data_IF_766615829257
#
_entry.id   IF_766615829257
#
_cell.length_a   1.000
_cell.length_b   1.000
_cell.length_c   1.000
_cell.angle_alpha   90.00
_cell.angle_beta   90.00
_cell.angle_gamma   90.00
#
_symmetry.space_group_name_H-M   'P 1'
#
loop_
_entity.id
_entity.type
_entity.pdbx_description
1 polymer ?
#
# COMPACT_ATOMS: atom_id res chain seq x y z
N UNK A 1 0.93 2.90 7.58
CA UNK A 1 1.62 3.15 6.58
C UNK A 1 0.88 3.27 4.98
N UNK A 2 1.17 4.28 4.29
CA UNK A 2 1.14 4.38 2.93
C UNK A 2 2.19 3.53 2.22
N UNK A 3 1.68 2.73 1.61
CA UNK A 3 3.19 2.12 0.48
C UNK A 3 2.66 2.54 -0.93
N UNK A 4 3.59 3.17 -1.74
CA UNK A 4 3.43 3.32 -3.23
C UNK A 4 4.31 2.97 -3.95
N UNK A 5 3.80 2.69 -5.26
CA UNK A 5 4.56 2.02 -6.05
C UNK A 5 4.28 3.05 -7.78
N UNK A 6 4.88 3.15 -9.10
CA UNK A 6 4.54 3.44 -9.74
C UNK A 6 3.20 3.05 -10.54
N UNK A 7 2.58 2.26 -9.86
CA UNK A 7 1.19 1.88 -10.60
C UNK A 7 0.55 2.50 -9.64
N UNK A 8 0.47 2.77 -8.67
CA UNK A 8 -0.65 3.20 -7.20
C UNK A 8 0.06 3.17 -6.13
N UNK A 9 -0.98 3.53 -4.89
CA UNK A 9 -0.86 3.47 -3.30
C UNK A 9 -1.87 2.54 -3.16
N UNK A 10 -1.13 2.21 -1.66
CA UNK A 10 -2.34 1.75 -0.63
C UNK A 10 -1.82 2.10 0.95
N UNK A 11 -2.70 1.93 1.83
CA UNK A 11 -2.92 2.34 3.41
C UNK A 11 -3.06 1.20 3.75
N UNK A 12 -2.38 0.57 4.65
CA UNK A 12 -2.40 -0.68 5.56
C UNK A 12 -1.49 -0.63 6.80
N UNK A 13 -1.89 -1.14 7.74
CA UNK A 13 -1.48 -1.44 8.85
C UNK A 13 0.07 -2.37 8.91
N UNK A 14 1.12 -2.09 9.54
CA UNK A 14 2.41 -2.28 9.24
C UNK A 14 2.46 -3.19 10.64
N UNK A 15 3.06 -4.49 10.64
CA UNK A 15 3.70 -5.15 11.40
C UNK A 15 5.04 -5.37 11.39
N UNK A 16 5.79 -4.55 12.24
CA UNK A 16 7.49 -4.94 12.26
C UNK A 16 7.66 -5.93 12.95
N UNK A 17 8.51 -7.21 12.03
CA UNK A 17 8.89 -8.08 12.64
C UNK A 17 10.69 -8.71 11.79
N UNK A 18 10.86 -9.65 12.44
CA UNK A 18 12.59 -9.94 12.18
C UNK A 18 12.37 -11.20 10.65
N UNK A 19 10.97 -11.62 10.39
CA UNK A 19 11.11 -13.07 9.63
C UNK A 19 10.80 -12.22 8.02
N UNK A 20 10.60 -11.12 7.82
CA UNK A 20 11.19 -10.48 6.60
C UNK A 20 12.65 -10.18 6.39
N UNK A 21 13.33 -10.35 5.46
CA UNK A 21 14.82 -9.77 4.84
C UNK A 21 14.70 -8.02 5.13
N UNK A 22 15.81 -7.51 5.81
CA UNK A 22 16.11 -6.21 5.20
C UNK A 22 15.67 -5.87 3.81
N UNK A 23 15.03 -4.28 3.91
CA UNK A 23 14.58 -4.04 2.88
C UNK A 23 13.51 -4.67 2.23
N UNK A 24 12.72 -5.70 2.61
CA UNK A 24 11.90 -6.52 1.81
C UNK A 24 10.35 -6.15 2.65
N UNK A 25 9.60 -6.48 1.91
CA UNK A 25 7.96 -6.20 2.58
C UNK A 25 7.30 -7.09 2.17
N UNK A 26 6.43 -8.20 2.84
CA UNK A 26 5.49 -9.37 2.69
C UNK A 26 4.00 -8.05 3.01
N UNK A 27 2.77 -8.62 2.15
CA UNK A 27 2.04 -8.28 1.93
C UNK A 27 1.01 -9.12 1.30
N UNK A 28 0.45 -9.91 2.20
CA UNK A 28 -0.96 -11.00 2.01
C UNK A 28 -1.50 -10.46 1.05
N UNK A 29 -1.80 -11.19 -0.33
CA UNK A 29 -2.77 -10.64 -1.27
C UNK A 29 -4.71 -11.04 -1.31
N UNK A 30 -4.61 -11.57 -0.36
CA UNK A 30 -5.94 -12.03 0.49
C UNK A 30 -7.01 -11.27 0.77
N UNK A 31 -6.58 -9.88 1.14
CA UNK A 31 -7.75 -8.84 1.40
C UNK A 31 -7.76 -7.95 0.83
N UNK A 32 -9.52 -7.41 0.59
CA UNK A 32 -9.55 -6.91 -0.44
C UNK A 32 -8.72 -5.61 0.01
N UNK A 33 -9.10 -4.64 1.23
CA UNK A 33 -8.86 -3.99 1.68
C UNK A 33 -7.27 -4.19 2.01
N UNK A 34 -6.25 -2.78 1.27
CA UNK A 34 -5.00 -2.89 0.81
C UNK A 34 -4.61 -3.38 -0.63
N UNK A 35 -5.44 -3.90 -1.48
CA UNK A 35 -5.55 -4.54 -2.78
C UNK A 35 -4.40 -4.33 -3.20
N UNK A 36 -3.24 -5.45 -2.51
CA UNK A 36 -1.62 -5.18 -2.91
C UNK A 36 -1.84 -5.42 -4.96
N UNK A 37 -2.69 -5.85 -5.48
CA UNK A 37 -2.48 -5.91 -6.94
C UNK A 37 -1.70 -4.73 -7.54
N UNK A 38 -2.73 -3.85 -7.26
CA UNK A 38 -2.66 -2.53 -7.72
C UNK A 38 -0.85 -2.00 -7.64
N UNK A 39 0.18 -2.31 -7.00
CA UNK A 39 1.09 -2.14 -6.87
C UNK A 39 1.71 -3.14 -7.64
N UNK A 40 1.27 -3.69 -8.14
CA UNK A 40 2.14 -4.57 -9.15
C UNK A 40 1.58 -5.16 -10.60
N UNK A 41 2.45 -5.65 -11.60
CA UNK A 41 2.42 -5.45 -12.92
C UNK A 41 0.96 -7.13 -13.29
N UNK A 42 0.30 -6.97 -13.93
CA UNK A 42 -0.39 -7.36 -14.70
C UNK A 42 0.13 -8.63 -16.23
N UNK A 43 1.70 -8.85 -15.95
CA UNK A 43 1.79 -9.18 -17.15
C UNK A 43 2.07 -11.07 -16.78
N UNK A 44 1.84 -11.90 -17.72
CA UNK A 44 1.45 -13.10 -17.95
C UNK A 44 3.30 -13.45 -18.28
N UNK A 45 4.41 -14.89 -17.76
CA UNK A 45 5.36 -15.01 -18.40
C UNK A 45 4.87 -15.94 -19.72
N UNK A 46 5.52 -15.07 -20.83
CA UNK A 46 5.05 -15.84 -21.98
C UNK A 46 5.14 -17.19 -22.74
N UNK A 47 5.85 -17.56 -21.68
CA UNK A 47 6.64 -19.36 -21.58
C UNK A 47 5.62 -19.84 -21.05
N UNK A 48 4.98 -19.88 -20.07
CA UNK A 48 4.51 -20.74 -18.56
C UNK A 48 3.02 -19.97 -18.14
N UNK A 49 2.67 -18.69 -18.42
CA UNK A 49 1.19 -18.04 -18.75
C UNK A 49 1.12 -18.05 -17.14
N UNK A 50 2.10 -18.25 -16.10
CA UNK A 50 2.02 -17.30 -14.69
C UNK A 50 1.75 -16.27 -14.64
N UNK A 51 1.15 -15.20 -13.77
CA UNK A 51 1.27 -13.97 -13.61
C UNK A 51 2.42 -13.91 -12.91
N UNK A 52 3.64 -12.76 -13.45
CA UNK A 52 4.70 -11.87 -13.18
C UNK A 52 4.06 -11.43 -11.45
N UNK A 53 3.85 -12.05 -10.48
CA UNK A 53 3.45 -11.58 -9.32
C UNK A 53 4.48 -11.66 -8.47
N UNK A 54 5.48 -10.91 -7.69
CA UNK A 54 5.92 -11.35 -6.40
C UNK A 54 7.08 -10.29 -6.25
N UNK A 55 6.93 -9.52 -7.15
CA UNK A 55 8.33 -8.15 -7.07
C UNK A 55 7.55 -7.04 -7.43
N UNK A 56 7.84 -6.09 -6.54
CA UNK A 56 7.43 -4.33 -6.70
C UNK A 56 8.52 -3.56 -6.13
N UNK A 57 9.64 -2.87 -6.99
CA UNK A 57 10.12 -1.56 -6.30
C UNK A 57 8.50 -0.64 -5.23
N UNK A 58 9.09 -0.60 -4.02
CA UNK A 58 7.55 0.50 -3.56
C UNK A 58 8.71 1.41 -2.70
N UNK A 59 8.22 2.53 -1.97
CA UNK A 59 7.93 3.14 -0.93
C UNK A 59 7.30 3.40 -0.04
N UNK A 60 7.78 3.33 0.98
CA UNK A 60 6.62 3.24 2.53
C UNK A 60 6.93 4.84 2.89
N UNK A 61 5.86 5.26 3.85
CA UNK A 61 5.54 6.63 4.23
C UNK A 61 4.65 5.94 5.30
N UNK A 62 5.22 6.61 6.64
CA UNK A 62 4.45 6.86 8.04
C UNK A 62 3.34 7.89 7.74
N UNK A 63 2.28 7.00 7.90
CA UNK A 63 1.04 7.91 8.69
C UNK A 63 0.86 7.91 9.79
N UNK A 64 0.55 9.62 10.14
CA UNK A 64 0.35 9.38 11.59
C UNK A 64 -0.65 9.12 12.32
N UNK A 65 -0.66 9.38 13.63
CA UNK A 65 -1.73 9.08 14.44
C UNK A 65 -3.53 9.32 14.27
N UNK A 66 -3.11 10.36 13.12
CA UNK A 66 -4.68 11.10 12.92
C UNK A 66 -5.26 10.68 11.64
N UNK A 67 -4.50 9.33 11.43
CA UNK A 67 -5.07 8.86 10.18
C UNK A 67 -6.63 8.14 10.11
N UNK A 68 -7.78 8.38 9.83
CA UNK A 68 -8.76 7.40 9.70
C UNK A 68 -8.81 6.13 9.30
N UNK A 69 -9.17 5.30 10.53
CA UNK A 69 -9.67 3.98 10.38
C UNK A 69 -10.24 3.50 9.20
N UNK A 70 -11.42 4.21 8.75
CA UNK A 70 -12.10 4.30 7.53
C UNK A 70 -11.27 3.60 6.02
N UNK A 71 -9.69 4.50 5.94
CA UNK A 71 -9.20 4.49 5.15
C UNK A 71 -8.29 2.71 4.77
N UNK A 72 -8.00 2.08 6.23
CA UNK A 72 -8.08 0.78 6.42
C UNK A 72 -9.04 0.07 5.63
N UNK A 73 -9.93 0.34 5.88
CA UNK A 73 -11.02 -0.51 5.89
C UNK A 73 -12.09 -0.63 4.28
N UNK A 74 -11.48 0.62 3.54
CA UNK A 74 -12.36 0.65 2.18
C UNK A 74 -11.02 0.15 1.19
N UNK A 75 -11.57 -1.14 0.79
CA UNK A 75 -10.97 -1.66 -0.67
C UNK A 75 -10.28 -0.52 -1.31
N UNK A 76 -10.92 0.74 -2.22
CA UNK A 76 -10.98 1.51 -3.24
C UNK A 76 -10.47 2.82 -2.85
N UNK A 77 -10.27 3.64 -1.68
CA UNK A 77 -10.22 5.30 -1.36
C UNK A 77 -8.86 5.49 -1.99
N UNK A 78 -8.02 5.32 -3.02
CA UNK A 78 -7.51 6.47 -3.43
C UNK A 78 -7.00 7.39 -2.77
N UNK A 79 -5.78 7.86 -2.20
CA UNK A 79 -5.63 8.69 -1.03
C UNK A 79 -6.23 10.11 -1.58
N UNK A 80 -7.51 10.89 -1.21
CA UNK A 80 -8.06 12.04 -1.11
C UNK A 80 -6.97 13.06 -0.26
N UNK A 81 -5.81 13.18 -1.40
CA UNK A 81 -4.71 14.37 -0.28
C UNK A 81 -5.72 14.88 1.04
N UNK A 82 -5.15 14.90 2.38
CA UNK A 82 -5.73 15.19 3.76
C UNK A 82 -5.31 16.68 3.39
N UNK A 83 -5.77 17.91 2.52
CA UNK A 83 -5.49 19.37 2.73
C UNK A 83 -6.10 19.80 4.58
N UNK A 84 -4.91 19.86 5.01
CA UNK A 84 -4.91 20.27 6.20
C UNK A 84 -5.42 21.66 5.80
N UNK A 85 -6.67 22.24 5.81
CA UNK A 85 -7.25 23.74 6.03
C UNK A 85 -6.59 23.92 7.46
N UNK A 86 -5.42 24.66 8.13
CA UNK A 86 -5.20 25.62 9.29
C UNK A 86 -6.30 25.93 10.26
N UNK A 87 -5.90 25.44 11.03
CA UNK A 87 -6.51 26.64 12.52
C UNK A 87 -5.63 27.81 12.22
N UNK A 88 -6.80 28.75 12.25
CA UNK A 88 -5.63 30.00 12.37
C UNK A 88 -6.91 30.64 13.61
N UNK A 89 -6.05 30.85 15.02
CA UNK A 89 -7.26 31.51 16.00
C UNK A 89 -7.33 33.07 15.63
N UNK A 90 -8.45 33.25 15.93
CA UNK A 90 -9.12 34.43 16.67
C UNK A 90 -10.82 34.83 16.75
#
# INVERSE_FOLDING_TARGET
VRVESRRGDIVVKAQVTECVGPGTLFIPMHFAAGAVNKLTRETFDPTAGIPEYKVSSVRVEVLGPETDEAVLRTPDAGGKQIRKRGAGDD
#
